data_IF_902949243028
#
_entry.id   IF_902949243028
#
_cell.length_a   1.000
_cell.length_b   1.000
_cell.length_c   1.000
_cell.angle_alpha   90.00
_cell.angle_beta   90.00
_cell.angle_gamma   90.00
#
_symmetry.space_group_name_H-M   'P 1'
#
loop_
_entity.id
_entity.type
_entity.pdbx_description
1 polymer ?
#
# COMPACT_ATOMS: atom_id res chain seq x y z
N UNK A 1 0.70 7.71 2.80
CA UNK A 1 1.54 7.29 3.99
C UNK A 1 1.69 7.92 5.84
N UNK A 2 1.46 7.46 6.55
CA UNK A 2 1.44 7.90 7.84
C UNK A 2 2.68 8.12 8.26
N UNK A 3 2.96 7.06 8.75
CA UNK A 3 4.08 6.24 9.64
C UNK A 3 5.03 5.18 8.82
N UNK A 4 6.08 4.98 9.31
CA UNK A 4 7.05 3.84 9.36
C UNK A 4 7.79 3.51 10.42
N UNK A 5 7.58 2.16 10.90
CA UNK A 5 8.23 1.84 12.28
C UNK A 5 7.35 2.70 13.70
N UNK A 6 6.29 3.24 13.34
CA UNK A 6 5.68 4.32 14.08
C UNK A 6 6.22 5.56 14.29
N UNK A 7 7.19 5.66 13.99
CA UNK A 7 7.98 7.49 13.25
C UNK A 7 6.97 7.74 12.70
N UNK A 8 6.18 8.99 12.48
CA UNK A 8 5.17 9.90 11.71
C UNK A 8 6.09 10.40 10.23
N UNK A 9 5.49 10.08 9.49
CA UNK A 9 6.06 11.06 8.00
C UNK A 9 5.62 12.29 8.48
N UNK A 10 6.91 13.30 7.89
CA UNK A 10 6.10 15.10 7.36
C UNK A 10 6.12 15.42 6.35
N UNK A 11 5.31 14.22 5.36
CA UNK A 11 5.59 14.37 4.06
C UNK A 11 3.91 13.45 3.44
N UNK A 12 2.86 14.52 4.10
CA UNK A 12 1.53 13.75 4.05
C UNK A 12 0.95 14.08 2.71
N UNK A 13 1.37 13.44 1.92
CA UNK A 13 0.87 13.74 0.23
C UNK A 13 0.18 12.09 -0.20
N UNK A 14 -0.97 12.34 -0.95
CA UNK A 14 -1.56 11.11 -1.64
C UNK A 14 -0.87 10.36 -2.70
N UNK A 15 -0.65 9.27 -2.30
CA UNK A 15 0.06 8.45 -3.62
C UNK A 15 -0.11 7.51 -3.66
N UNK A 16 -0.38 6.55 -4.91
CA UNK A 16 -0.66 5.26 -5.10
C UNK A 16 0.31 4.23 -5.22
N UNK A 17 1.08 4.55 -4.89
CA UNK A 17 2.27 3.68 -4.48
C UNK A 17 3.50 4.01 -3.23
N UNK A 18 3.17 2.83 -2.30
CA UNK A 18 4.59 3.94 -0.95
C UNK A 18 5.69 2.66 -1.03
N UNK A 19 6.84 3.07 -1.23
CA UNK A 19 7.97 2.10 -0.65
C UNK A 19 7.78 1.73 0.80
N UNK A 20 8.29 -0.23 1.28
CA UNK A 20 8.29 -0.67 2.13
C UNK A 20 9.28 -0.82 2.46
N UNK A 21 10.01 -0.44 3.33
CA UNK A 21 11.37 -1.22 3.53
C UNK A 21 11.53 -2.11 4.17
N UNK A 22 12.46 -3.28 4.01
CA UNK A 22 12.96 -4.64 4.24
C UNK A 22 12.27 -4.51 5.61
N UNK A 23 11.88 -5.65 6.26
CA UNK A 23 11.50 -5.95 8.21
C UNK A 23 10.58 -4.20 8.95
N UNK A 24 10.42 -3.56 7.73
CA UNK A 24 9.44 -2.13 8.18
C UNK A 24 7.84 -2.98 8.33
N UNK A 25 7.66 -1.82 8.72
CA UNK A 25 5.49 -1.70 8.48
C UNK A 25 5.55 -0.13 8.76
N UNK A 26 4.26 0.13 7.67
CA UNK A 26 4.27 1.26 6.84
C UNK A 26 2.89 1.48 7.45
N UNK A 27 2.53 2.02 7.68
CA UNK A 27 0.76 2.68 8.02
C UNK A 27 0.16 3.68 6.78
N UNK A 28 -0.82 3.04 5.96
CA UNK A 28 -1.30 4.12 5.26
C UNK A 28 -2.72 4.51 5.36
N UNK A 29 -3.17 5.74 4.66
CA UNK A 29 -4.30 5.61 4.74
C UNK A 29 -4.85 5.69 3.51
N UNK A 30 -5.97 5.24 3.32
CA UNK A 30 -6.57 4.99 2.36
C UNK A 30 -7.60 5.29 2.03
N UNK A 31 -8.58 5.82 1.29
CA UNK A 31 -9.60 6.21 0.75
C UNK A 31 -10.33 5.43 -0.28
N UNK A 32 -11.33 4.36 -0.40
CA UNK A 32 -11.46 3.83 -1.29
C UNK A 32 -12.97 4.20 -1.98
N UNK A 33 -12.93 5.54 -2.40
CA UNK A 33 -13.78 6.40 -3.11
C UNK A 33 -15.09 5.79 -4.26
N UNK A 34 -14.72 4.70 -4.88
CA UNK A 34 -15.36 4.10 -5.88
C UNK A 34 -15.57 2.49 -5.55
N UNK A 35 -16.78 1.39 -5.79
CA UNK A 35 -17.08 0.42 -5.66
C UNK A 35 -16.24 -0.55 -6.33
N UNK A 36 -16.39 -1.77 -5.94
CA UNK A 36 -15.48 -2.60 -7.20
C UNK A 36 -14.64 -3.79 -6.05
N UNK A 37 -14.11 -4.50 -7.02
CA UNK A 37 -12.61 -5.18 -6.93
C UNK A 37 -11.38 -4.72 -6.78
N UNK A 38 -10.85 -4.48 -5.39
CA UNK A 38 -9.28 -3.48 -6.16
C UNK A 38 -8.49 -4.66 -5.70
N UNK A 39 -7.17 -4.46 -5.94
CA UNK A 39 -6.18 -4.89 -5.69
C UNK A 39 -4.90 -4.16 -5.34
N UNK A 40 -4.15 -4.87 -4.41
CA UNK A 40 -2.97 -4.68 -3.50
C UNK A 40 -1.86 -5.33 -4.12
N UNK A 41 -1.07 -5.05 -4.25
CA UNK A 41 0.25 -5.82 -4.72
C UNK A 41 1.53 -4.91 -4.73
N UNK A 42 2.98 -5.83 -4.97
CA UNK A 42 4.26 -5.34 -4.95
C UNK A 42 4.61 -4.75 -6.89
N UNK A 43 4.75 -3.66 -6.35
CA UNK A 43 5.17 -2.94 -8.24
C UNK A 43 7.03 -3.44 -8.57
N UNK A 44 7.07 -4.31 -7.83
CA UNK A 44 8.41 -4.88 -8.16
C UNK A 44 7.39 -6.51 -9.47
N UNK A 45 8.21 -6.12 -10.48
CA UNK A 45 7.06 -7.23 -11.52
C UNK A 45 7.70 -8.45 -10.98
N UNK A 46 8.93 -9.02 -10.81
CA UNK A 46 9.43 -10.39 -10.53
C UNK A 46 8.43 -11.09 -8.67
N UNK A 47 8.17 -10.10 -7.67
CA UNK A 47 7.35 -10.24 -6.67
C UNK A 47 5.63 -10.57 -6.93
N UNK A 48 5.41 -9.74 -7.80
CA UNK A 48 4.22 -9.86 -7.95
C UNK A 48 3.63 -11.13 -9.26
N UNK A 49 4.70 -11.30 -9.75
CA UNK A 49 4.39 -12.39 -10.46
C UNK A 49 4.74 -13.90 -10.29
N UNK A 50 5.62 -13.80 -9.01
CA UNK A 50 5.32 -14.41 -7.73
C UNK A 50 4.40 -14.81 -6.84
N UNK A 51 3.37 -13.90 -6.92
CA UNK A 51 2.00 -14.03 -6.28
C UNK A 51 1.64 -12.70 -5.10
N UNK A 52 2.64 -11.86 -4.72
CA UNK A 52 2.43 -11.19 -4.17
C UNK A 52 1.33 -10.04 -4.07
N UNK A 53 0.38 -10.36 -3.93
CA UNK A 53 -0.88 -9.53 -4.51
C UNK A 53 -1.77 -10.35 -3.46
N UNK A 54 -2.66 -8.76 -2.95
CA UNK A 54 -4.03 -9.31 -2.43
C UNK A 54 -5.01 -8.60 -2.86
N UNK A 55 -6.72 -8.77 -2.75
CA UNK A 55 -7.96 -8.64 -3.42
C UNK A 55 -8.60 -8.01 -1.94
N UNK A 56 -9.42 -7.47 -2.22
CA UNK A 56 -10.46 -6.64 -1.56
C UNK A 56 -12.03 -6.06 -1.87
N UNK A 57 -13.10 -6.34 -1.51
CA UNK A 57 -14.15 -5.26 -1.92
C UNK A 57 -14.48 -4.34 -1.39
N UNK A 58 -14.39 -2.87 -2.24
CA UNK A 58 -15.25 -2.03 -1.91
C UNK A 58 -16.83 -1.92 -1.88
N UNK A 59 -17.80 -1.63 -1.21
CA UNK A 59 -19.27 -1.71 -1.39
C UNK A 59 -19.99 -0.20 -1.68
#
# INVERSE_FOLDING_TARGET
>A
MLAVNGVPSDDLVWKDTVLVPAGSVVDILLDPSNPGRWMLHCHIAEHLSAGMMLAFTVE
#
